data_IF_700437366848
#
_entry.id   IF_700437366848
#
_cell.length_a   1.000
_cell.length_b   1.000
_cell.length_c   1.000
_cell.angle_alpha   90.00
_cell.angle_beta   90.00
_cell.angle_gamma   90.00
#
_symmetry.space_group_name_H-M   'P 1'
#
loop_
_entity.id
_entity.type
_entity.pdbx_description
1 polymer ?
#
# COMPACT_ATOMS: atom_id res chain seq x y z
N UNK A 1 -8.54 2.94 10.63
CA UNK A 1 -9.48 3.61 10.23
C UNK A 1 -9.04 4.77 9.09
N UNK A 2 -8.90 4.78 7.65
CA UNK A 2 -8.67 5.76 6.99
C UNK A 2 -9.89 6.38 6.38
N UNK A 3 -9.69 7.56 6.81
CA UNK A 3 -10.92 8.47 6.52
C UNK A 3 -10.24 9.72 5.51
N UNK A 4 -11.00 10.15 4.33
CA UNK A 4 -10.30 11.16 3.32
C UNK A 4 -11.92 11.85 3.32
N UNK A 5 -11.62 13.09 3.35
CA UNK A 5 -12.97 14.35 3.47
C UNK A 5 -12.23 15.33 2.22
N UNK A 6 -13.17 15.38 1.10
CA UNK A 6 -12.99 16.47 -0.18
C UNK A 6 -11.45 16.70 -0.12
N UNK A 7 -11.08 15.47 0.16
CA UNK A 7 -9.33 15.63 -0.62
C UNK A 7 -9.27 15.72 -1.89
N UNK A 8 -8.40 17.16 -2.60
CA UNK A 8 -7.97 17.39 -4.07
C UNK A 8 -6.64 17.67 -4.03
N UNK A 9 -5.85 17.45 -4.94
CA UNK A 9 -4.68 17.77 -5.23
C UNK A 9 -4.42 17.52 -7.02
N UNK A 10 -3.33 18.31 -7.60
CA UNK A 10 -3.16 18.79 -8.50
C UNK A 10 -1.72 17.94 -9.25
N UNK A 11 -1.65 17.52 -10.27
CA UNK A 11 -0.27 17.24 -10.54
C UNK A 11 -0.43 17.93 -12.15
N UNK A 12 0.77 17.81 -12.94
CA UNK A 12 0.61 18.03 -14.04
C UNK A 12 0.06 17.84 -14.63
N UNK A 13 -1.33 17.52 -15.82
CA UNK A 13 -2.04 17.32 -16.88
C UNK A 13 -3.05 16.26 -15.74
N UNK A 14 -2.99 16.76 -14.31
CA UNK A 14 -4.22 15.60 -14.17
C UNK A 14 -4.38 16.16 -12.34
N UNK A 15 -6.12 16.09 -12.10
CA UNK A 15 -6.61 16.49 -11.16
C UNK A 15 -7.59 15.39 -9.91
N UNK A 16 -6.70 15.16 -8.90
CA UNK A 16 -7.81 14.44 -7.87
C UNK A 16 -8.86 15.73 -7.24
N UNK A 17 -10.17 15.14 -7.62
CA UNK A 17 -11.14 16.19 -7.20
C UNK A 17 -11.94 15.31 -6.06
N UNK A 18 -12.03 16.19 -4.51
CA UNK A 18 -13.03 16.26 -3.72
C UNK A 18 -13.30 14.83 -3.27
N UNK A 19 -11.67 13.87 -3.39
CA UNK A 19 -12.27 12.79 -2.64
C UNK A 19 -12.61 12.62 -1.46
N UNK A 20 -13.67 11.60 -1.22
CA UNK A 20 -14.36 11.18 0.16
C UNK A 20 -15.14 9.77 0.25
N UNK A 21 -14.47 9.01 1.46
CA UNK A 21 -14.17 8.08 1.59
C UNK A 21 -13.75 7.76 3.17
N UNK A 22 -14.53 6.37 3.89
CA UNK A 22 -13.75 6.04 4.84
C UNK A 22 -14.04 4.38 4.59
N UNK A 23 -12.36 4.44 5.41
CA UNK A 23 -12.40 2.36 5.80
C UNK A 23 -12.31 2.36 7.37
N UNK A 24 -12.89 1.74 7.55
CA UNK A 24 -12.72 1.27 8.76
C UNK A 24 -11.90 0.67 9.57
N UNK A 25 -10.95 1.21 11.01
CA UNK A 25 -9.85 0.34 11.37
C UNK A 25 -10.00 -1.08 10.88
N UNK A 26 -9.00 -1.34 10.40
CA UNK A 26 -9.04 -2.96 10.28
C UNK A 26 -9.68 -3.75 9.20
N UNK A 27 -10.12 -3.02 8.51
CA UNK A 27 -11.03 -2.92 6.79
C UNK A 27 -9.71 -2.97 5.94
N UNK A 28 -10.82 -3.19 4.92
CA UNK A 28 -9.62 -3.21 3.36
C UNK A 28 -10.59 -2.29 2.84
N UNK A 29 -9.99 -1.54 2.23
CA UNK A 29 -10.62 -0.60 1.16
C UNK A 29 -9.90 -1.02 -0.15
N UNK A 30 -10.50 -1.27 -0.90
CA UNK A 30 -10.21 -1.45 -2.80
C UNK A 30 -10.86 -0.64 -3.70
N UNK A 31 -9.55 0.05 -4.24
CA UNK A 31 -9.53 1.14 -5.48
C UNK A 31 -9.79 0.47 -6.48
N UNK A 32 -10.73 1.07 -7.42
CA UNK A 32 -10.43 0.07 -9.23
C UNK A 32 -10.84 1.37 -9.57
N UNK A 33 -10.17 1.51 -11.27
CA UNK A 33 -10.56 1.69 -12.48
C UNK A 33 -9.42 1.85 -13.39
N UNK A 34 -9.78 2.54 -14.33
CA UNK A 34 -8.65 2.40 -15.22
C UNK A 34 -7.61 2.97 -15.18
N UNK A 35 -6.53 2.60 -16.15
CA UNK A 35 -4.94 3.57 -15.76
C UNK A 35 -5.05 4.81 -16.05
N UNK A 36 -4.18 5.65 -15.59
CA UNK A 36 -4.33 7.02 -15.61
C UNK A 36 -5.62 7.96 -14.27
N UNK A 37 -6.13 7.43 -13.64
CA UNK A 37 -7.78 7.50 -13.08
C UNK A 37 -7.36 8.11 -11.79
N UNK A 38 -5.83 8.04 -11.31
CA UNK A 38 -5.46 8.81 -10.52
C UNK A 38 -4.93 8.07 -9.10
N UNK A 39 -5.31 6.62 -9.70
CA UNK A 39 -5.11 5.68 -7.94
C UNK A 39 -3.96 6.28 -7.14
N UNK A 40 -2.63 5.92 -8.02
CA UNK A 40 -1.67 6.05 -7.16
C UNK A 40 -1.41 7.86 -7.16
N UNK A 41 -2.02 8.72 -7.11
CA UNK A 41 -1.78 9.98 -6.76
C UNK A 41 -2.95 10.28 -5.65
N UNK A 42 -4.08 9.61 -5.12
CA UNK A 42 -4.74 9.42 -3.94
C UNK A 42 -3.98 8.62 -2.73
N UNK A 43 -3.14 7.61 -3.29
CA UNK A 43 -1.74 6.87 -2.35
C UNK A 43 -1.11 7.86 -2.21
N UNK A 44 -0.59 8.43 -3.16
CA UNK A 44 0.80 9.38 -2.44
C UNK A 44 0.55 10.44 -1.68
N UNK A 45 -0.80 10.89 -2.26
CA UNK A 45 -1.69 12.07 -1.04
C UNK A 45 -1.73 11.98 -0.15
N UNK A 46 -2.39 10.76 0.77
CA UNK A 46 -2.62 10.33 1.85
C UNK A 46 -1.54 9.81 2.23
N UNK A 47 -0.27 9.11 1.66
CA UNK A 47 1.10 8.90 2.43
C UNK A 47 1.80 10.27 2.86
N UNK A 48 0.92 11.35 1.76
CA UNK A 48 2.31 12.45 2.50
C UNK A 48 3.34 12.70 1.31
N UNK A 49 3.39 12.01 0.47
CA UNK A 49 4.24 12.22 -0.38
C UNK A 49 4.56 13.10 -1.24
N UNK A 50 2.59 13.38 -1.82
CA UNK A 50 2.57 14.33 -2.53
C UNK A 50 1.35 15.12 -1.86
N UNK A 51 2.13 16.70 -1.56
CA UNK A 51 0.88 17.67 -1.18
C UNK A 51 -0.58 18.02 -2.21
N UNK A 52 -1.78 18.24 -1.34
CA UNK A 52 -2.65 18.31 -1.49
C UNK A 52 -3.32 19.91 -1.42
N UNK A 53 -4.21 20.33 -2.05
CA UNK A 53 -4.91 21.77 -1.82
C UNK A 53 -5.83 22.21 -0.81
N UNK A 54 -7.03 21.01 -0.87
CA UNK A 54 -8.04 21.16 -0.29
C UNK A 54 -8.40 20.16 0.89
N UNK A 55 -9.22 19.58 1.62
CA UNK A 55 -9.44 18.66 2.33
C UNK A 55 -8.87 17.83 3.42
N UNK A 56 -9.19 16.96 3.86
CA UNK A 56 -8.63 16.80 5.27
C UNK A 56 -8.03 14.80 5.16
N UNK A 57 -7.65 14.26 5.85
CA UNK A 57 -7.08 12.68 6.32
C UNK A 57 -6.60 12.51 7.37
N UNK A 58 -7.23 11.68 8.17
CA UNK A 58 -7.47 10.74 9.23
C UNK A 58 -6.89 9.64 9.21
N UNK A 59 -6.03 9.40 9.29
CA UNK A 59 -5.44 7.55 10.22
C UNK A 59 -5.51 7.43 11.59
N UNK A 60 -6.47 6.27 11.53
CA UNK A 60 -6.59 5.98 12.87
C UNK A 60 -7.61 7.15 13.93
N UNK A 61 -6.53 7.71 14.72
CA UNK A 61 -7.11 8.54 15.27
C UNK A 61 -5.92 9.97 15.14
N UNK A 62 -5.13 9.75 14.52
CA UNK A 62 -4.29 11.10 14.01
C UNK A 62 -4.91 11.60 12.83
N UNK A 63 -4.64 13.20 13.14
CA UNK A 63 -4.68 14.01 12.19
C UNK A 63 -4.09 14.30 11.11
N UNK A 64 -3.61 13.54 9.89
CA UNK A 64 -2.86 14.01 9.30
C UNK A 64 -2.35 14.55 8.39
N UNK A 65 -3.52 15.50 7.93
CA UNK A 65 -3.60 16.54 6.94
C UNK A 65 -2.51 17.34 6.42
N UNK A 66 -1.83 18.19 7.34
CA UNK A 66 -0.67 18.51 7.75
C UNK A 66 0.84 17.75 7.96
N UNK A 67 0.70 16.64 8.22
CA UNK A 67 1.96 15.82 8.76
C UNK A 67 2.82 15.46 7.42
N UNK A 68 4.09 15.38 7.57
CA UNK A 68 5.03 14.82 6.30
C UNK A 68 5.40 13.51 6.29
N UNK A 69 5.16 12.63 5.77
CA UNK A 69 5.24 11.34 5.08
C UNK A 69 5.79 10.38 6.46
N UNK A 70 6.79 10.78 6.93
CA UNK A 70 7.62 9.72 7.77
C UNK A 70 6.57 10.23 9.53
N UNK A 71 5.89 10.90 9.27
CA UNK A 71 4.67 10.80 10.75
C UNK A 71 3.69 10.57 10.91
N UNK A 72 3.21 9.92 9.61
CA UNK A 72 2.01 9.76 9.21
C UNK A 72 1.58 7.93 9.88
N UNK A 73 3.10 7.01 10.18
CA UNK A 73 2.63 5.91 10.43
C UNK A 73 2.13 4.90 9.37
N UNK A 74 2.76 5.26 8.27
CA UNK A 74 2.43 4.33 7.22
C UNK A 74 2.94 3.63 6.12
N UNK A 75 2.82 2.65 5.78
CA UNK A 75 3.60 1.46 4.81
C UNK A 75 3.10 1.65 3.38
N UNK A 76 3.57 2.10 2.72
CA UNK A 76 3.63 2.49 1.25
C UNK A 76 3.51 1.56 0.17
N UNK A 77 3.37 0.56 -0.65
CA UNK A 77 4.40 -0.42 -1.66
C UNK A 77 3.52 0.03 -3.05
N UNK A 78 4.17 0.57 -3.78
CA UNK A 78 4.23 0.77 -5.05
C UNK A 78 4.15 -0.50 -5.51
N UNK A 79 3.67 -0.35 -7.35
CA UNK A 79 3.56 -0.78 -8.27
C UNK A 79 5.04 -1.31 -8.87
N UNK A 80 5.54 -0.28 -8.71
CA UNK A 80 7.38 -0.79 -9.07
C UNK A 80 8.33 -0.44 -7.80
N UNK A 81 8.72 -1.84 -7.59
CA UNK A 81 9.26 -2.55 -6.11
C UNK A 81 10.53 -1.40 -5.38
N UNK A 82 10.58 -0.01 -5.77
CA UNK A 82 11.37 0.93 -5.55
C UNK A 82 12.49 0.57 -4.31
N UNK A 83 13.28 -0.44 -4.73
CA UNK A 83 14.06 -1.38 -4.02
C UNK A 83 15.59 -0.42 -3.55
N UNK A 84 16.57 -0.27 -2.73
CA UNK A 84 17.75 0.33 -2.41
C UNK A 84 18.52 -0.76 -3.47
N UNK A 85 19.01 -0.28 -4.55
CA UNK A 85 20.08 -1.06 -4.90
C UNK A 85 21.54 -1.19 -4.47
N UNK A 86 22.00 -0.73 -3.29
CA UNK A 86 22.93 -0.35 -2.76
C UNK A 86 22.98 -1.50 -1.32
N UNK A 87 21.65 -1.68 -1.28
CA UNK A 87 21.42 -2.53 0.32
C UNK A 87 21.29 -4.16 -0.46
N UNK A 88 21.39 -5.15 0.50
CA UNK A 88 21.50 -6.66 0.53
C UNK A 88 19.59 -6.29 0.80
N UNK A 89 19.34 -7.79 0.08
CA UNK A 89 17.79 -7.82 0.14
C UNK A 89 17.32 -7.92 2.47
N UNK A 90 18.21 -8.45 3.02
CA UNK A 90 17.76 -8.35 4.38
C UNK A 90 17.59 -6.78 4.67
N UNK A 91 18.92 -6.27 4.03
CA UNK A 91 19.32 -4.71 4.34
C UNK A 91 17.62 -3.77 4.19
N UNK A 92 17.21 -4.24 2.43
CA UNK A 92 16.08 -3.49 2.53
C UNK A 92 14.73 -3.77 3.09
N UNK A 93 14.99 -4.88 4.00
CA UNK A 93 13.36 -5.62 4.73
C UNK A 93 13.84 -4.53 6.10
N UNK A 94 15.04 -4.72 6.63
CA UNK A 94 15.49 -3.96 7.33
C UNK A 94 14.80 -2.65 7.91
N UNK A 95 15.08 -2.16 6.81
CA UNK A 95 15.18 -0.87 6.29
C UNK A 95 13.79 0.04 6.81
N UNK A 96 14.16 0.44 8.26
CA UNK A 96 12.91 1.53 9.07
C UNK A 96 12.36 0.52 9.83
N UNK A 97 12.68 -0.80 10.32
CA UNK A 97 12.28 -1.61 10.90
C UNK A 97 13.21 -1.72 12.54
N UNK A 98 12.23 -1.84 13.93
CA UNK A 98 12.47 -1.51 15.11
C UNK A 98 13.27 -2.81 15.58
N UNK A 99 12.54 -3.92 15.28
CA UNK A 99 13.25 -4.92 15.94
C UNK A 99 13.76 -6.36 14.90
N UNK A 100 14.94 -7.07 14.75
CA UNK A 100 15.39 -7.97 13.59
C UNK A 100 13.80 -8.92 14.29
N UNK A 101 13.34 -9.35 14.73
CA UNK A 101 12.10 -10.09 14.63
C UNK A 101 10.95 -10.05 13.94
N UNK A 102 11.03 -8.93 13.60
CA UNK A 102 9.81 -8.40 12.91
C UNK A 102 10.34 -8.77 11.00
N UNK A 103 11.93 -8.41 11.38
CA UNK A 103 11.94 -8.51 9.96
C UNK A 103 12.11 -10.42 9.37
N UNK A 104 12.40 -11.37 10.24
CA UNK A 104 12.57 -12.39 10.11
C UNK A 104 11.19 -13.24 9.59
N UNK A 105 10.21 -12.56 10.70
CA UNK A 105 8.94 -13.22 10.31
C UNK A 105 8.00 -12.90 8.92
N UNK A 106 8.78 -10.74 8.88
CA UNK A 106 8.27 -10.87 6.88
C UNK A 106 8.72 -11.59 6.40
N UNK A 107 9.98 -11.32 6.18
CA UNK A 107 10.82 -12.31 4.76
C UNK A 107 10.47 -13.85 5.01
N UNK A 108 10.25 -14.19 6.49
CA UNK A 108 9.37 -15.74 6.30
C UNK A 108 7.88 -15.83 5.65
N UNK A 109 6.84 -14.78 5.94
CA UNK A 109 5.66 -14.96 5.57
C UNK A 109 6.04 -14.55 4.07
N UNK A 110 6.38 -13.70 3.53
CA UNK A 110 6.44 -13.06 2.23
C UNK A 110 7.75 -14.12 1.18
N UNK A 111 8.38 -15.28 1.89
CA UNK A 111 9.02 -16.16 0.84
C UNK A 111 10.15 -15.46 0.63
N UNK A 112 10.71 -14.76 0.80
CA UNK A 112 12.13 -13.75 0.89
C UNK A 112 12.90 -14.27 1.57
N UNK A 113 13.04 -15.16 2.49
CA UNK A 113 13.92 -15.90 3.20
C UNK A 113 15.02 -16.65 2.08
N UNK A 114 14.66 -17.37 1.11
CA UNK A 114 15.77 -18.03 0.36
C UNK A 114 16.15 -17.03 -0.93
N UNK A 115 15.79 -15.65 -0.42
CA UNK A 115 16.36 -14.48 -1.63
C UNK A 115 17.59 -13.70 -1.26
N UNK A 116 17.87 -13.84 0.43
CA UNK A 116 18.93 -13.39 1.05
C UNK A 116 20.17 -12.69 0.52
N UNK A 117 20.62 -14.28 -0.32
CA UNK A 117 21.93 -14.09 -0.46
C UNK A 117 22.28 -13.15 -2.25
N UNK A 118 20.86 -13.53 -2.86
CA UNK A 118 21.00 -13.09 -4.02
C UNK A 118 20.97 -11.28 -3.90
N UNK A 119 21.85 -10.96 -5.19
CA UNK A 119 21.99 -9.49 -5.47
C UNK A 119 20.56 -8.98 -5.87
N UNK A 120 19.97 -7.43 -5.32
CA UNK A 120 18.64 -6.97 -5.68
C UNK A 120 18.31 -6.67 -7.28
N UNK A 121 19.61 -6.29 -7.99
CA UNK A 121 19.55 -6.25 -8.99
C UNK A 121 19.73 -7.60 -10.00
N UNK A 122 19.71 -8.76 -9.42
CA UNK A 122 19.34 -10.41 -10.26
C UNK A 122 18.11 -10.54 -10.13
N UNK A 123 17.22 -10.07 -8.91
CA UNK A 123 15.68 -10.54 -8.47
C UNK A 123 14.80 -10.14 -9.56
N UNK A 124 13.63 -11.35 -9.84
CA UNK A 124 12.95 -11.12 -10.86
C UNK A 124 12.21 -10.27 -10.28
N UNK A 125 10.75 -9.27 -11.20
CA UNK A 125 9.79 -8.83 -10.59
C UNK A 125 8.78 -9.02 -9.62
N UNK A 126 8.28 -10.22 -9.90
CA UNK A 126 7.77 -10.71 -8.45
C UNK A 126 8.46 -10.97 -6.80
N UNK A 127 10.00 -11.22 -6.99
CA UNK A 127 10.85 -11.28 -6.41
C UNK A 127 11.16 -9.62 -5.34
N UNK A 128 11.58 -8.84 -6.26
CA UNK A 128 11.70 -7.33 -5.88
C UNK A 128 10.33 -6.71 -5.03
N UNK A 129 9.13 -7.17 -5.77
CA UNK A 129 8.06 -7.13 -4.94
C UNK A 129 7.47 -7.98 -3.76
N UNK A 130 8.10 -9.02 -3.68
CA UNK A 130 7.89 -9.09 -1.76
C UNK A 130 9.05 -9.14 -0.94
N UNK A 131 10.07 -8.32 -1.60
CA UNK A 131 11.11 -7.65 -0.90
C UNK A 131 10.30 -6.22 -0.27
N UNK A 132 9.93 -5.77 -0.96
CA UNK A 132 9.12 -4.17 -1.23
C UNK A 132 8.42 -4.23 0.28
N UNK A 133 7.09 -5.58 -0.10
CA UNK A 133 6.14 -6.39 0.74
C UNK A 133 6.58 -6.38 2.26
N UNK A 134 7.51 -6.97 2.43
CA UNK A 134 8.06 -7.38 3.13
C UNK A 134 8.92 -6.35 4.03
N UNK A 135 9.64 -5.41 3.63
CA UNK A 135 10.00 -4.03 3.99
C UNK A 135 8.67 -3.10 4.87
N UNK A 136 7.51 -2.84 4.02
CA UNK A 136 6.62 -2.40 4.17
C UNK A 136 6.49 -2.75 5.57
N UNK A 137 5.87 -4.27 5.27
CA UNK A 137 5.34 -4.91 6.78
C UNK A 137 6.11 -5.26 8.09
N UNK A 138 7.56 -4.99 8.16
CA UNK A 138 8.53 -4.96 8.78
C UNK A 138 8.59 -3.85 9.91
N UNK A 139 8.18 -2.60 9.43
CA UNK A 139 8.02 -1.42 10.24
C UNK A 139 6.86 -1.39 10.86
N UNK A 140 5.72 -2.50 10.78
CA UNK A 140 4.44 -2.86 11.73
C UNK A 140 3.67 -1.39 10.98
N UNK A 141 3.01 -0.79 10.21
CA UNK A 141 2.45 -0.10 9.72
C UNK A 141 0.52 -0.07 10.48
N UNK A 142 0.73 0.61 10.79
CA UNK A 142 -1.18 0.94 11.32
C UNK A 142 -2.16 1.10 10.17
N UNK A 143 -1.97 1.82 8.90
CA UNK A 143 -2.22 1.75 8.13
C UNK A 143 -1.21 1.45 6.80
N UNK A 144 -1.97 0.38 5.70
CA UNK A 144 -0.65 -0.32 3.99
C UNK A 144 -1.51 0.39 3.30
N UNK A 145 -0.77 0.96 2.40
CA UNK A 145 -1.45 1.59 0.98
C UNK A 145 -0.46 0.64 0.15
N UNK A 146 -1.53 0.22 -0.92
CA UNK A 146 -0.90 -0.79 -1.65
C UNK A 146 -1.02 -0.60 -3.06
N UNK A 147 -0.27 0.16 -4.02
CA UNK A 147 -0.41 0.26 -5.14
C UNK A 147 -0.44 -0.94 -6.34
N UNK A 148 -1.03 -1.52 -6.79
CA UNK A 148 -0.93 -2.76 -7.61
C UNK A 148 -0.16 -4.05 -6.98
N UNK A 149 0.27 -4.07 -5.97
CA UNK A 149 1.68 -4.48 -5.12
C UNK A 149 1.61 -6.52 -5.75
N UNK A 150 0.73 -6.91 -6.78
CA UNK A 150 0.86 -8.35 -6.84
C UNK A 150 0.84 -8.66 -8.39
N UNK A 151 0.81 -7.52 -8.82
CA UNK A 151 0.46 -7.77 -10.24
C UNK A 151 1.30 -8.43 -10.41
N UNK A 152 3.25 -8.27 -10.39
CA UNK A 152 4.08 -9.06 -10.96
C UNK A 152 4.66 -10.29 -10.70
N UNK A 153 3.72 -11.42 -9.81
CA UNK A 153 3.35 -12.28 -9.39
C UNK A 153 2.07 -13.07 -10.62
N UNK A 154 2.56 -14.71 -10.65
CA UNK A 154 1.58 -15.72 -11.02
C UNK A 154 0.37 -15.65 -9.95
N UNK A 155 -0.84 -16.37 -10.90
CA UNK A 155 -1.58 -16.23 -9.74
C UNK A 155 -1.44 -17.11 -8.53
N UNK A 156 -1.05 -18.10 -8.42
CA UNK A 156 -0.92 -19.30 -7.72
C UNK A 156 0.04 -18.43 -6.00
N UNK A 157 1.23 -17.49 -6.94
CA UNK A 157 2.24 -16.85 -5.83
C UNK A 157 0.98 -16.01 -5.09
N UNK A 158 0.32 -15.05 -6.41
CA UNK A 158 -0.33 -14.11 -5.62
C UNK A 158 -1.96 -14.55 -4.84
N UNK A 159 -2.13 -15.16 -5.13
CA UNK A 159 -3.13 -15.73 -4.01
C UNK A 159 -2.30 -15.80 -2.75
N UNK A 160 -1.69 -16.88 -2.64
CA UNK A 160 -0.72 -17.34 -1.32
C UNK A 160 -0.88 -15.92 -0.42
N UNK A 161 0.07 -14.75 -1.33
CA UNK A 161 0.80 -13.34 -1.07
C UNK A 161 -0.39 -12.77 0.01
N UNK A 162 -1.14 -12.55 -1.01
CA UNK A 162 -2.21 -11.57 -1.00
C UNK A 162 -3.25 -12.07 0.67
N UNK A 163 -3.55 -13.33 0.64
CA UNK A 163 -3.85 -13.83 1.94
C UNK A 163 -2.93 -13.43 2.65
N UNK A 164 -1.67 -14.03 3.18
CA UNK A 164 -0.74 -13.77 3.91
C UNK A 164 -0.76 -12.23 4.71
N UNK A 165 -0.62 -11.66 3.23
CA UNK A 165 -0.38 -9.57 3.42
C UNK A 165 -1.71 -9.57 4.36
N UNK A 166 -2.97 -9.93 3.94
CA UNK A 166 -4.22 -9.65 4.51
C UNK A 166 -4.42 -9.73 6.09
N UNK A 167 -3.93 -11.45 5.90
CA UNK A 167 -4.53 -11.96 7.48
C UNK A 167 -3.53 -11.28 8.49
N UNK A 168 -2.09 -11.12 8.00
CA UNK A 168 -1.02 -9.93 8.56
C UNK A 168 -2.08 -9.18 8.90
N UNK A 169 -2.65 -7.76 8.23
CA UNK A 169 -2.96 -6.77 8.68
C UNK A 169 -4.21 -6.86 9.44
N UNK A 170 -5.20 -7.85 9.19
CA UNK A 170 -6.30 -8.16 10.23
C UNK A 170 -6.14 -8.55 11.77
N UNK A 171 -4.51 -9.41 12.01
CA UNK A 171 -4.02 -9.56 12.93
C UNK A 171 -3.52 -8.60 14.22
N UNK A 172 -3.07 -7.09 13.08
CA UNK A 172 -2.47 -6.50 13.73
C UNK A 172 -3.74 -5.19 13.80
N UNK A 173 -5.13 -5.24 13.22
CA UNK A 173 -5.85 -4.11 13.04
C UNK A 173 -5.22 -3.10 12.48
N UNK A 174 -4.05 -3.48 11.37
CA UNK A 174 -3.87 -2.39 10.19
C UNK A 174 -5.30 -2.54 9.36
N UNK A 175 -5.53 -0.71 8.97
CA UNK A 175 -6.47 -0.51 7.34
C UNK A 175 -5.69 -0.69 6.68
N UNK A 176 -6.18 -1.05 5.70
CA UNK A 176 -5.48 -1.37 4.23
C UNK A 176 -6.36 -0.77 3.36
N UNK A 177 -5.68 -0.04 2.20
CA UNK A 177 -5.62 0.82 0.93
C UNK A 177 -5.72 0.02 -0.19
N UNK A 178 -6.04 -0.60 -1.08
CA UNK A 178 -5.53 -1.79 -1.89
C UNK A 178 -6.16 -1.18 -3.34
N UNK A 179 -5.03 -0.28 -4.03
CA UNK A 179 -5.56 -0.35 -5.53
C UNK A 179 -5.02 -1.47 -6.45
N UNK A 180 -6.61 -1.62 -7.71
CA UNK A 180 -5.80 -3.08 -8.42
C UNK A 180 -6.61 -2.88 -9.28
N UNK A 181 -6.34 -3.06 -10.44
CA UNK A 181 -6.98 -3.45 -11.81
C UNK A 181 -7.24 -5.06 -12.13
N UNK A 182 -7.03 -6.01 -10.80
CA UNK A 182 -7.62 -7.47 -11.24
C UNK A 182 -8.93 -7.57 -10.19
N UNK A 183 -10.15 -8.45 -11.06
CA UNK A 183 -11.32 -8.66 -10.52
C UNK A 183 -11.47 -9.57 -9.49
N UNK A 184 -10.68 -10.19 -9.34
CA UNK A 184 -10.67 -11.51 -8.09
C UNK A 184 -10.08 -10.57 -6.89
N UNK A 185 -8.78 -9.33 -7.10
CA UNK A 185 -8.91 -8.40 -6.12
C UNK A 185 -9.88 -7.56 -5.64
N UNK A 186 -10.97 -7.22 -6.73
CA UNK A 186 -11.26 -6.28 -6.47
C UNK A 186 -12.79 -6.88 -5.32
N UNK A 187 -13.16 -8.33 -5.37
CA UNK A 187 -14.58 -8.94 -4.61
C UNK A 187 -14.05 -9.11 -3.58
N UNK A 188 -13.14 -9.08 -2.16
CA UNK A 188 -12.86 -9.20 -1.30
C UNK A 188 -14.09 -8.97 -0.65
N UNK A 189 -14.13 -9.64 0.09
CA UNK A 189 -15.29 -10.39 1.11
C UNK A 189 -15.42 -9.20 2.31
N UNK A 190 -16.16 -8.29 2.55
CA UNK A 190 -16.27 -7.33 4.00
C UNK A 190 -15.38 -6.35 3.57
N UNK A 191 -14.89 -5.84 2.19
CA UNK A 191 -14.09 -4.44 1.73
C UNK A 191 -14.42 -3.26 1.11
N UNK A 192 -14.48 -2.48 1.79
CA UNK A 192 -14.74 -1.25 1.42
C UNK A 192 -14.54 -0.74 -0.32
N UNK A 193 -15.87 -0.62 -1.10
CA UNK A 193 -15.42 -1.09 -2.80
C UNK A 193 -15.18 0.53 -2.98
N UNK A 194 -14.37 0.93 -3.73
CA UNK A 194 -13.68 2.44 -4.24
C UNK A 194 -13.47 2.19 -5.91
N UNK A 195 -14.64 3.47 -6.52
CA UNK A 195 -14.53 3.72 -8.01
C UNK A 195 -13.67 4.39 -8.34
N UNK A 196 -12.16 4.40 -9.17
CA UNK A 196 -11.73 6.15 -9.39
C UNK A 196 -12.40 6.02 -11.37
N UNK A 197 -12.53 7.12 -11.32
CA UNK A 197 -12.28 7.76 -12.80
C UNK A 197 -12.00 9.23 -13.02
N UNK A 198 -11.31 9.43 -14.26
CA UNK A 198 -10.63 10.77 -14.26
C UNK A 198 -10.63 11.52 -12.72
N UNK A 199 -9.93 11.33 -11.89
CA UNK A 199 -10.08 12.11 -10.67
C UNK A 199 -10.96 11.76 -9.90
N UNK A 200 -11.62 11.54 -9.69
CA UNK A 200 -13.43 11.42 -9.25
C UNK A 200 -13.45 10.11 -8.96
N UNK A 201 -13.45 9.96 -7.17
CA UNK A 201 -13.54 9.00 -6.38
C UNK A 201 -15.39 8.27 -6.31
N UNK A 202 -15.45 7.84 -6.42
CA UNK A 202 -17.50 6.62 -5.72
C UNK A 202 -17.12 6.30 -4.98
N UNK A 203 -18.34 5.83 -3.74
CA UNK A 203 -18.48 4.91 -2.75
C UNK A 203 -19.37 3.56 -3.98
N UNK A 204 -18.29 2.32 -4.01
CA UNK A 204 -19.58 1.85 -5.14
C UNK A 204 -20.33 1.05 -3.84
N UNK A 205 -21.41 0.57 -4.15
CA UNK A 205 -22.86 0.33 -3.45
C UNK A 205 -22.41 -1.68 -3.39
#
# INVERSE_FOLDING_TARGET
MIRVTGLSARVPGFVLDRATFTVPSGDVGVVTGPTGAGKTTLLETIAGVRKHHAGTITLGDLDATALPPEQRHVGLVYQQAWLFPHLSVRANVAYGALRDRVVDDAMSMLRVAPLVEKPVSTLSGGERQLVALARALAREPRTLLLDEPFAAMDSALRSDIRAAVLSWASARGATVLLVTHDASEAVLTGSVQLRMNGGVLTVAE
#
